data_IF_384381336954
#
_entry.id   IF_384381336954
#
_cell.length_a   1.000
_cell.length_b   1.000
_cell.length_c   1.000
_cell.angle_alpha   90.00
_cell.angle_beta   90.00
_cell.angle_gamma   90.00
#
_symmetry.space_group_name_H-M   'P 1'
#
loop_
_entity.id
_entity.type
_entity.pdbx_description
1 polymer ?
#
# COMPACT_ATOMS: atom_id res chain seq x y z
N UNK A 1 10.43 37.79 -0.02
CA UNK A 1 10.60 36.37 0.07
C UNK A 1 10.01 35.69 -1.58
N UNK A 2 10.46 35.94 -2.33
CA UNK A 2 10.08 35.12 -3.53
C UNK A 2 11.00 34.63 -4.36
N UNK A 3 12.04 34.28 -4.20
CA UNK A 3 13.40 34.30 -5.09
C UNK A 3 13.76 32.75 -4.65
N UNK A 4 13.37 31.77 -3.97
CA UNK A 4 13.89 30.48 -3.69
C UNK A 4 13.13 29.58 -4.61
N UNK A 5 12.07 29.57 -5.15
CA UNK A 5 10.85 28.80 -5.72
C UNK A 5 11.48 28.83 -7.01
N UNK A 6 12.46 29.49 -7.73
CA UNK A 6 13.03 29.45 -9.00
C UNK A 6 13.93 28.86 -9.38
N UNK A 7 15.12 28.56 -8.18
CA UNK A 7 16.45 28.14 -8.49
C UNK A 7 16.11 26.03 -8.84
N UNK A 8 15.47 25.69 -8.10
CA UNK A 8 14.88 24.21 -7.85
C UNK A 8 14.50 23.74 -9.42
N UNK A 9 14.05 24.70 -9.88
CA UNK A 9 13.05 24.52 -11.41
C UNK A 9 14.52 24.11 -12.74
N UNK A 10 15.60 24.38 -12.31
CA UNK A 10 16.33 24.52 -13.38
C UNK A 10 17.46 23.51 -14.05
N UNK A 11 17.39 22.34 -12.60
CA UNK A 11 18.47 21.43 -12.96
C UNK A 11 17.77 20.35 -13.57
N UNK A 12 16.87 19.80 -13.38
CA UNK A 12 15.94 18.81 -13.98
C UNK A 12 15.26 19.29 -14.46
N UNK A 13 15.30 19.24 -16.33
CA UNK A 13 14.35 18.99 -17.23
C UNK A 13 12.67 19.13 -16.84
N UNK A 14 11.56 19.40 -17.35
CA UNK A 14 10.35 19.23 -17.68
C UNK A 14 10.14 17.95 -17.87
N UNK A 15 10.48 17.10 -17.83
CA UNK A 15 10.10 15.61 -17.68
C UNK A 15 9.04 15.87 -17.43
N UNK A 16 7.62 14.88 -17.54
CA UNK A 16 6.55 14.83 -16.93
C UNK A 16 6.90 13.50 -16.12
N UNK A 17 6.31 14.05 -14.89
CA UNK A 17 6.33 13.08 -13.44
C UNK A 17 4.79 12.63 -13.77
N UNK A 18 5.00 10.94 -13.29
CA UNK A 18 3.89 10.48 -12.26
C UNK A 18 3.60 10.75 -11.09
N UNK A 19 2.69 11.24 -10.41
CA UNK A 19 2.92 11.15 -9.25
C UNK A 19 1.99 10.23 -8.29
N UNK A 20 2.36 9.00 -7.59
CA UNK A 20 1.57 8.21 -7.00
C UNK A 20 1.54 8.22 -5.09
N UNK A 21 0.40 8.09 -4.82
CA UNK A 21 0.30 8.35 -3.82
C UNK A 21 0.24 6.68 -3.16
N UNK A 22 0.60 6.18 -2.41
CA UNK A 22 0.17 4.49 -1.59
C UNK A 22 0.05 4.72 -0.03
N UNK A 23 -1.04 4.32 0.08
CA UNK A 23 -2.02 4.31 1.49
C UNK A 23 -1.33 2.97 1.96
N UNK A 24 -1.02 3.21 3.32
CA UNK A 24 -0.57 1.73 4.09
C UNK A 24 -2.02 0.93 4.58
N UNK A 25 -1.94 -0.19 5.45
CA UNK A 25 -3.32 -1.18 5.99
C UNK A 25 -4.08 -0.22 6.23
N UNK A 26 -5.43 -0.15 5.57
CA UNK A 26 -6.66 0.35 6.35
C UNK A 26 -7.04 -0.43 7.05
N UNK A 27 -7.46 -0.09 8.93
CA UNK A 27 -7.68 -0.78 9.70
C UNK A 27 -9.17 -0.39 10.03
N UNK A 28 -10.13 -1.22 10.05
CA UNK A 28 -11.63 -0.92 10.21
C UNK A 28 -11.87 0.67 9.64
N UNK A 29 -13.06 0.89 10.79
CA UNK A 29 -14.12 1.84 10.52
C UNK A 29 -13.21 2.89 11.02
N UNK A 30 -12.10 3.12 11.78
CA UNK A 30 -11.39 4.45 12.00
C UNK A 30 -10.45 4.87 10.95
N UNK A 31 -10.16 3.87 10.61
CA UNK A 31 -9.21 3.90 9.23
C UNK A 31 -9.72 4.55 8.01
N UNK A 32 -11.17 3.45 7.62
CA UNK A 32 -11.59 4.27 7.01
C UNK A 32 -12.09 5.40 7.07
N UNK A 33 -12.27 6.20 7.89
CA UNK A 33 -12.40 7.67 8.74
C UNK A 33 -11.43 8.82 8.83
N UNK A 34 -10.42 7.97 8.93
CA UNK A 34 -9.10 8.67 8.36
C UNK A 34 -8.62 9.04 7.27
N UNK A 35 -9.19 8.03 6.14
CA UNK A 35 -8.94 8.33 4.68
C UNK A 35 -9.92 9.26 4.08
N UNK A 36 -11.57 9.10 4.39
CA UNK A 36 -12.29 10.08 4.18
C UNK A 36 -11.84 11.99 4.73
N UNK A 37 -11.12 11.88 5.79
CA UNK A 37 -10.51 13.15 6.21
C UNK A 37 -9.31 13.49 5.78
N UNK A 38 -8.65 12.52 5.28
CA UNK A 38 -7.08 13.41 5.33
C UNK A 38 -6.84 12.96 3.60
N UNK A 39 -7.59 11.95 3.18
CA UNK A 39 -7.01 11.95 1.62
C UNK A 39 -7.50 13.05 0.67
N UNK A 40 -8.84 14.07 0.33
CA UNK A 40 -8.87 15.07 0.20
C UNK A 40 -7.82 16.34 0.15
N UNK A 41 -7.66 16.13 1.51
CA UNK A 41 -6.40 17.38 1.30
C UNK A 41 -5.24 17.26 1.01
N UNK A 42 -4.76 15.71 1.29
CA UNK A 42 -3.74 15.28 0.30
C UNK A 42 -3.32 15.11 -1.28
N UNK A 43 -4.65 15.17 -1.78
CA UNK A 43 -5.13 15.40 -3.25
C UNK A 43 -4.88 16.60 -3.30
N UNK A 44 -4.91 18.00 -2.94
CA UNK A 44 -5.08 18.61 -3.00
C UNK A 44 -3.51 19.41 -2.80
N UNK A 45 -3.01 19.04 -2.21
CA UNK A 45 -1.41 19.52 -1.67
C UNK A 45 -0.52 18.65 -2.51
N UNK A 46 -0.88 16.89 -2.99
CA UNK A 46 -0.02 16.39 -3.91
C UNK A 46 -0.06 16.08 -5.22
N UNK A 47 -1.45 16.46 -5.18
CA UNK A 47 -1.73 16.08 -6.61
C UNK A 47 -1.69 14.86 -7.23
N UNK A 48 -1.91 13.33 -6.69
CA UNK A 48 -1.42 12.26 -6.97
C UNK A 48 -1.79 11.89 -8.26
N UNK A 49 -1.51 11.53 -9.57
CA UNK A 49 -2.44 11.00 -10.09
C UNK A 49 -2.89 9.69 -10.09
N UNK A 50 -2.47 8.71 -9.41
CA UNK A 50 -2.93 7.62 -8.90
C UNK A 50 -2.70 7.60 -7.61
N UNK A 51 -3.86 6.69 -6.77
CA UNK A 51 -4.02 6.48 -5.37
C UNK A 51 -4.28 5.23 -4.99
N UNK A 52 -2.96 4.32 -4.58
CA UNK A 52 -3.24 3.29 -4.68
C UNK A 52 -3.25 3.08 -2.73
N UNK A 53 -4.09 2.16 -2.26
CA UNK A 53 -4.04 1.46 -1.00
C UNK A 53 -4.32 0.14 -0.67
N UNK A 54 -3.82 -0.02 0.44
CA UNK A 54 -3.83 -1.44 1.47
C UNK A 54 -5.09 -1.64 1.93
N UNK A 55 -5.90 -2.59 1.70
CA UNK A 55 -7.72 -2.64 2.10
C UNK A 55 -7.78 -4.08 2.40
N UNK A 56 -6.76 -4.83 3.12
CA UNK A 56 -7.24 -5.96 3.63
C UNK A 56 -7.96 -6.10 4.97
N UNK A 57 -7.91 -4.83 5.87
CA UNK A 57 -8.19 -5.00 6.83
C UNK A 57 -9.27 -3.89 7.32
N UNK A 58 -10.09 -3.31 6.31
CA UNK A 58 -10.65 -2.49 6.15
C UNK A 58 -12.32 -2.89 6.24
N UNK A 59 -12.32 -4.23 6.45
CA UNK A 59 -13.70 -4.55 7.11
C UNK A 59 -13.43 -5.18 8.39
N UNK A 60 -13.84 -4.48 9.25
CA UNK A 60 -13.65 -4.61 10.96
C UNK A 60 -12.50 -5.59 11.51
N UNK A 61 -11.13 -5.08 10.76
CA UNK A 61 -9.89 -5.42 11.03
C UNK A 61 -9.23 -6.71 10.12
N UNK A 62 -10.54 -6.78 9.00
CA UNK A 62 -9.97 -8.14 8.40
C UNK A 62 -10.72 -8.55 7.49
N UNK A 63 -10.15 -8.88 6.29
CA UNK A 63 -10.63 -8.91 4.75
C UNK A 63 -11.16 -7.07 4.28
N UNK A 64 -12.56 -7.58 3.10
CA UNK A 64 -12.88 -6.66 2.74
C UNK A 64 -14.48 -6.96 2.40
N UNK A 65 -15.29 -5.82 2.15
CA UNK A 65 -16.84 -6.29 1.68
C UNK A 65 -16.88 -5.46 0.25
N UNK A 66 -17.54 -5.88 -0.57
CA UNK A 66 -18.04 -4.73 -1.92
C UNK A 66 -18.36 -3.20 -1.51
N UNK A 67 -19.40 -3.72 -0.65
CA UNK A 67 -19.56 -2.15 -0.14
C UNK A 67 -18.58 -0.97 0.45
N UNK A 68 -17.58 -1.73 1.30
CA UNK A 68 -16.56 -0.41 1.58
C UNK A 68 -15.39 -0.29 0.35
N UNK A 69 -15.38 -1.62 -0.20
CA UNK A 69 -14.47 -1.63 -1.66
C UNK A 69 -14.85 0.09 -2.64
N UNK A 70 -16.21 -0.02 -2.60
CA UNK A 70 -16.93 0.99 -3.39
C UNK A 70 -16.85 2.34 -2.49
N UNK A 71 -17.14 2.28 -1.41
CA UNK A 71 -16.29 3.63 -0.10
C UNK A 71 -14.96 4.08 -0.74
N UNK A 72 -14.21 2.95 -0.44
CA UNK A 72 -13.16 3.32 -0.74
C UNK A 72 -12.55 3.95 -2.10
N UNK A 73 -13.19 3.38 -3.17
CA UNK A 73 -13.05 3.94 -4.43
C UNK A 73 -13.62 5.17 -4.54
N UNK A 74 -15.22 5.24 -3.92
CA UNK A 74 -15.95 6.71 -4.14
C UNK A 74 -15.03 7.90 -3.55
N UNK A 75 -13.76 7.32 -2.45
CA UNK A 75 -12.73 8.39 -1.87
C UNK A 75 -12.25 8.76 -2.63
N UNK A 76 -11.71 7.89 -3.89
CA UNK A 76 -10.67 8.85 -4.49
C UNK A 76 -9.74 7.79 -4.81
N UNK A 77 -9.90 6.30 -4.21
CA UNK A 77 -8.42 5.29 -4.17
C UNK A 77 -8.74 4.47 -5.74
N UNK A 78 -8.06 4.75 -6.89
CA UNK A 78 -7.80 3.68 -7.59
C UNK A 78 -8.06 2.55 -7.92
N UNK A 79 -7.02 1.61 -6.98
CA UNK A 79 -6.60 0.65 -6.59
C UNK A 79 -6.36 0.14 -4.87
N UNK A 80 -6.57 -0.99 -4.72
CA UNK A 80 -6.61 -2.08 -3.66
C UNK A 80 -5.55 -2.52 -4.07
N UNK A 81 -4.58 -3.05 -2.84
CA UNK A 81 -3.73 -4.49 -2.36
C UNK A 81 -4.82 -5.28 -1.59
N UNK A 82 -4.23 -6.20 -1.06
CA UNK A 82 -4.84 -7.36 -0.33
C UNK A 82 -3.88 -7.88 0.82
N UNK A 83 -3.45 -9.20 1.30
CA UNK A 83 -2.40 -9.52 1.82
C UNK A 83 -3.25 -11.19 2.68
N UNK A 84 -2.76 -11.48 4.24
CA UNK A 84 -3.04 -12.42 4.37
C UNK A 84 -4.83 -12.65 4.74
N UNK A 85 -5.00 -11.53 4.89
CA UNK A 85 -6.92 -11.32 5.23
C UNK A 85 -7.29 -11.44 4.31
N UNK A 86 -7.19 -11.58 2.71
CA UNK A 86 -7.98 -11.59 1.55
C UNK A 86 -9.36 -12.52 1.90
N UNK A 87 -9.09 -13.73 2.37
CA UNK A 87 -10.22 -14.72 2.60
C UNK A 87 -10.56 -14.66 3.96
N UNK A 88 -10.78 -13.74 4.42
CA UNK A 88 -11.25 -14.08 5.92
C UNK A 88 -12.90 -13.06 6.00
N UNK A 89 -12.87 -12.32 5.39
CA UNK A 89 -14.62 -12.02 4.80
C UNK A 89 -14.82 -12.62 3.55
N UNK A 90 -16.30 -13.84 4.01
CA UNK A 90 -16.40 -14.65 2.82
C UNK A 90 -17.31 -14.02 1.45
N UNK A 91 -17.45 -12.59 1.72
CA UNK A 91 -18.21 -12.06 0.73
C UNK A 91 -17.72 -11.27 -0.41
N UNK A 92 -15.99 -12.00 -0.09
CA UNK A 92 -15.25 -11.43 -1.73
C UNK A 92 -15.10 -12.07 -2.42
N UNK A 93 -15.82 -13.43 -2.31
CA UNK A 93 -16.10 -14.41 -3.45
C UNK A 93 -17.22 -13.90 -4.13
N UNK A 94 -18.07 -13.22 -3.75
CA UNK A 94 -18.98 -12.95 -4.69
C UNK A 94 -18.84 -11.81 -5.79
N UNK A 95 -17.31 -10.94 -5.43
CA UNK A 95 -16.93 -9.50 -6.43
C UNK A 95 -15.71 -9.63 -7.17
N UNK A 96 -14.88 -10.91 -6.40
CA UNK A 96 -13.30 -9.85 -6.04
C UNK A 96 -12.91 -10.44 -7.93
N UNK A 97 -13.92 -11.59 -8.52
CA UNK A 97 -13.53 -11.77 -10.46
C UNK A 97 -14.05 -10.38 -11.08
N UNK A 98 -14.81 -9.85 -10.76
CA UNK A 98 -15.94 -8.43 -11.51
C UNK A 98 -14.59 -7.34 -10.89
N UNK A 99 -14.10 -7.07 -9.76
CA UNK A 99 -13.67 -6.09 -9.37
C UNK A 99 -12.34 -5.78 -9.59
N UNK A 100 -11.88 -5.68 -11.36
CA UNK A 100 -10.26 -5.56 -11.38
C UNK A 100 -9.41 -4.26 -10.47
N UNK A 101 -9.38 -3.65 -9.96
CA UNK A 101 -9.07 -2.43 -8.92
C UNK A 101 -8.53 -3.56 -7.72
N UNK A 102 -9.13 -4.40 -7.41
CA UNK A 102 -8.68 -5.14 -6.15
C UNK A 102 -7.48 -5.94 -6.95
N UNK A 103 -5.88 -6.40 -6.02
CA UNK A 103 -5.03 -6.86 -6.32
C UNK A 103 -5.20 -7.89 -5.00
N UNK A 104 -5.44 -8.93 -5.13
CA UNK A 104 -4.96 -9.88 -3.86
C UNK A 104 -3.14 -10.44 -4.09
N UNK A 105 -2.71 -11.44 -3.17
CA UNK A 105 -1.65 -11.53 -3.52
C UNK A 105 -0.91 -12.26 -4.24
N UNK A 106 -0.14 -12.56 -5.55
CA UNK A 106 -0.26 -13.21 -7.07
C UNK A 106 0.58 -14.32 -6.67
N UNK A 107 1.69 -14.27 -5.63
CA UNK A 107 1.75 -15.73 -5.20
C UNK A 107 0.84 -16.78 -4.23
N UNK A 108 -0.09 -16.51 -4.17
CA UNK A 108 -1.41 -17.35 -3.97
C UNK A 108 -1.37 -18.56 -4.67
N UNK A 109 -1.82 -20.14 -4.62
CA UNK A 109 -2.04 -20.91 -5.24
C UNK A 109 -2.82 -21.01 -6.49
N UNK A 110 -2.35 -21.52 -7.96
CA UNK A 110 -3.05 -21.66 -8.93
C UNK A 110 -4.55 -21.43 -8.82
N UNK A 111 -5.28 -20.87 -9.63
CA UNK A 111 -6.92 -20.92 -9.09
C UNK A 111 -7.45 -20.51 -8.35
N UNK A 112 -6.99 -19.87 -7.35
CA UNK A 112 -7.78 -18.79 -6.46
C UNK A 112 -8.24 -17.49 -7.30
N UNK A 113 -9.35 -17.29 -7.06
CA UNK A 113 -10.24 -16.23 -7.33
C UNK A 113 -9.59 -15.04 -7.33
N UNK A 114 -10.24 -13.78 -8.10
CA UNK A 114 -9.64 -12.58 -8.71
C UNK A 114 -8.05 -12.81 -9.05
N UNK A 115 -7.21 -11.39 -8.83
CA UNK A 115 -6.23 -11.19 -10.03
C UNK A 115 -4.60 -10.88 -8.58
N UNK A 116 -3.89 -11.44 -9.75
CA UNK A 116 -2.63 -10.74 -8.63
C UNK A 116 -1.76 -9.88 -8.80
N UNK A 117 -1.73 -9.70 -10.02
CA UNK A 117 -1.61 -8.14 -10.76
C UNK A 117 -2.75 -7.63 -11.45
N UNK A 118 -2.47 -6.31 -12.21
CA UNK A 118 -3.45 -5.03 -12.79
C UNK A 118 -2.46 -4.22 -13.26
N UNK A 119 -2.98 -3.52 -14.05
CA UNK A 119 -3.01 -2.26 -14.70
C UNK A 119 -4.22 -1.35 -14.46
N UNK A 120 -3.98 -0.33 -13.47
CA UNK A 120 -4.70 0.62 -13.01
C UNK A 120 -4.42 2.07 -13.68
N UNK A 121 -5.72 2.72 -14.33
CA UNK A 121 -5.57 4.09 -15.11
C UNK A 121 -6.39 5.10 -14.90
N UNK A 122 -5.80 6.01 -14.97
CA UNK A 122 -6.33 7.43 -14.61
C UNK A 122 -6.11 8.67 -15.57
N UNK A 123 -6.74 8.76 -16.75
CA UNK A 123 -6.86 9.55 -17.93
C UNK A 123 -5.79 9.02 -18.64
N UNK A 124 -4.63 9.61 -18.85
CA UNK A 124 -3.70 8.94 -19.66
C UNK A 124 -2.72 8.28 -18.75
N UNK A 125 -2.59 8.28 -17.35
CA UNK A 125 -1.75 7.62 -16.61
C UNK A 125 -2.20 6.45 -16.41
N UNK A 126 -0.93 5.55 -16.30
CA UNK A 126 -0.89 4.18 -16.06
C UNK A 126 -0.07 3.28 -15.07
N UNK A 127 -0.80 2.85 -14.46
CA UNK A 127 0.67 1.92 -13.17
C UNK A 127 0.28 0.07 -13.32
N UNK A 128 0.90 -0.62 -13.30
CA UNK A 128 0.82 -1.73 -12.86
C UNK A 128 0.71 -1.87 -11.42
N UNK A 129 0.16 -2.56 -11.19
CA UNK A 129 0.45 -2.96 -9.12
C UNK A 129 0.74 -4.45 -9.24
N UNK A 130 1.34 -4.78 -8.53
CA UNK A 130 1.46 -6.50 -8.25
C UNK A 130 1.08 -6.32 -6.79
N UNK A 131 0.76 -6.89 -6.18
CA UNK A 131 0.58 -7.88 -4.64
C UNK A 131 1.95 -9.07 -4.72
N UNK A 132 2.17 -8.87 -3.57
CA UNK A 132 3.16 -10.29 -3.36
C UNK A 132 2.86 -10.46 -1.59
N UNK A 133 3.20 -11.62 -1.58
CA UNK A 133 2.88 -12.14 -0.01
C UNK A 133 4.25 -12.56 0.79
N UNK A 134 4.62 -12.48 1.72
CA UNK A 134 6.01 -13.27 2.27
C UNK A 134 5.94 -14.94 2.31
N UNK A 135 6.54 -15.18 3.16
CA UNK A 135 6.67 -17.10 3.39
C UNK A 135 6.88 -16.74 4.72
N UNK A 136 8.09 -15.97 5.42
CA UNK A 136 8.56 -15.99 6.44
C UNK A 136 7.66 -15.51 7.83
N UNK A 137 7.11 -16.73 8.37
CA UNK A 137 6.30 -16.69 9.94
C UNK A 137 4.84 -16.27 9.04
N UNK A 138 4.93 -16.75 7.46
CA UNK A 138 3.36 -16.43 7.36
C UNK A 138 2.71 -18.28 6.56
N UNK A 139 1.66 -18.81 6.08
CA UNK A 139 1.84 -19.45 5.06
C UNK A 139 2.61 -20.45 4.25
N UNK A 140 3.05 -21.60 4.14
CA UNK A 140 3.66 -21.45 2.59
C UNK A 140 3.33 -21.13 1.45
N UNK A 141 3.62 -19.96 0.98
CA UNK A 141 2.65 -19.77 -0.15
C UNK A 141 3.58 -19.92 -1.69
N UNK A 142 3.37 -19.38 -2.51
CA UNK A 142 4.48 -20.08 -3.88
C UNK A 142 5.37 -18.86 -3.61
N UNK A 143 6.40 -18.69 -4.28
CA UNK A 143 8.14 -18.21 -3.99
C UNK A 143 7.36 -16.62 -4.74
N UNK A 144 7.59 -15.94 -3.91
CA UNK A 144 7.05 -14.47 -4.36
C UNK A 144 8.25 -14.00 -5.43
N UNK A 145 9.46 -13.89 -4.90
CA UNK A 145 10.52 -13.97 -6.12
C UNK A 145 10.10 -13.90 -7.68
N UNK A 146 10.15 -15.77 -7.75
CA UNK A 146 9.64 -16.23 -9.04
C UNK A 146 8.48 -15.94 -9.43
N UNK A 147 7.28 -15.33 -8.98
CA UNK A 147 6.03 -14.97 -8.96
C UNK A 147 6.21 -12.81 -9.39
N UNK A 148 7.39 -12.69 -8.97
CA UNK A 148 7.51 -11.46 -9.78
C UNK A 148 8.18 -11.17 -11.27
N UNK A 149 8.96 -12.27 -11.06
CA UNK A 149 9.73 -12.39 -12.32
C UNK A 149 8.75 -12.79 -13.86
N UNK A 150 7.68 -13.71 -13.44
CA UNK A 150 6.99 -14.54 -14.16
C UNK A 150 6.04 -13.23 -14.89
N UNK A 151 5.78 -12.69 -13.74
CA UNK A 151 4.79 -11.50 -14.20
C UNK A 151 5.41 -10.42 -14.83
N UNK A 152 6.55 -10.04 -14.51
CA UNK A 152 7.59 -8.90 -15.52
C UNK A 152 7.68 -9.51 -16.80
N UNK A 153 7.75 -10.95 -16.88
CA UNK A 153 8.05 -11.53 -18.38
C UNK A 153 7.20 -11.44 -19.04
N UNK A 154 5.45 -11.60 -18.44
CA UNK A 154 4.51 -11.95 -19.03
C UNK A 154 4.38 -10.40 -19.39
N UNK A 155 4.38 -9.18 -18.66
CA UNK A 155 3.82 -7.95 -19.03
C UNK A 155 5.11 -7.43 -20.15
N UNK A 156 6.77 -8.09 -20.42
CA UNK A 156 7.34 -7.74 -21.58
C UNK A 156 8.06 -6.28 -21.43
N UNK A 157 7.78 -4.90 -20.81
CA UNK A 157 8.35 -3.75 -20.95
C UNK A 157 6.87 -2.96 -21.30
N UNK A 158 5.42 -3.52 -21.57
CA UNK A 158 4.20 -3.01 -22.01
C UNK A 158 3.89 -2.38 -21.03
N UNK A 159 4.00 -2.04 -19.84
CA UNK A 159 3.97 -1.79 -18.29
C UNK A 159 5.15 -1.19 -18.13
N UNK A 160 5.25 0.37 -18.07
CA UNK A 160 6.43 1.65 -17.84
C UNK A 160 6.55 1.22 -16.71
N UNK A 161 5.31 1.64 -15.76
CA UNK A 161 5.47 2.45 -14.23
C UNK A 161 4.22 1.17 -13.36
N UNK A 162 5.44 0.40 -12.80
CA UNK A 162 5.16 -0.55 -11.72
C UNK A 162 5.36 -0.49 -10.12
N UNK A 163 4.45 -0.75 -9.68
CA UNK A 163 4.48 -0.51 -8.22
C UNK A 163 4.09 -1.68 -7.61
N UNK A 164 5.26 -2.52 -6.63
CA UNK A 164 5.06 -3.56 -6.03
C UNK A 164 4.59 -3.52 -4.79
N UNK A 165 3.17 -3.94 -4.07
CA UNK A 165 3.15 -4.21 -2.72
C UNK A 165 3.72 -5.84 -2.15
N UNK A 166 5.00 -5.90 -1.02
CA UNK A 166 5.41 -6.95 -0.39
C UNK A 166 4.66 -7.16 0.82
N UNK A 167 3.52 -7.79 0.91
CA UNK A 167 3.09 -7.86 1.90
C UNK A 167 3.40 -9.26 2.68
N UNK A 168 4.29 -8.89 3.92
CA UNK A 168 5.00 -9.49 4.59
C UNK A 168 5.42 -8.90 6.14
N UNK A 169 5.93 -10.16 6.68
CA UNK A 169 5.89 -9.95 8.20
C UNK A 169 7.16 -9.56 8.29
N UNK A 170 8.20 -10.13 7.98
CA UNK A 170 9.90 -10.11 7.69
C UNK A 170 10.37 -9.37 6.96
N UNK A 171 11.32 -8.19 7.83
CA UNK A 171 11.65 -7.12 6.87
C UNK A 171 13.10 -7.44 6.22
N UNK A 172 13.75 -8.47 6.39
CA UNK A 172 14.72 -9.10 5.62
C UNK A 172 14.49 -9.78 4.21
N UNK A 173 13.27 -10.20 4.26
CA UNK A 173 12.02 -10.82 3.04
C UNK A 173 11.93 -9.41 2.25
N UNK A 174 11.55 -8.70 2.75
CA UNK A 174 10.96 -7.62 1.98
C UNK A 174 12.26 -6.23 1.71
N UNK A 175 13.47 -6.27 2.24
CA UNK A 175 14.52 -5.90 1.86
C UNK A 175 15.18 -6.54 0.34
N UNK A 176 14.85 -7.97 0.49
CA UNK A 176 15.53 -8.77 -0.18
C UNK A 176 14.50 -8.79 -1.30
N UNK A 177 13.32 -8.53 -1.62
CA UNK A 177 12.52 -8.45 -2.38
C UNK A 177 12.63 -6.91 -3.34
N UNK A 178 12.85 -6.02 -2.63
CA UNK A 178 13.48 -4.69 -2.87
C UNK A 178 14.95 -4.77 -3.87
N UNK A 179 16.00 -5.31 -3.37
CA UNK A 179 17.03 -5.59 -4.50
C UNK A 179 16.54 -6.51 -5.41
N UNK A 180 15.85 -7.27 -5.28
CA UNK A 180 16.01 -8.37 -6.75
C UNK A 180 15.00 -7.89 -7.93
N UNK A 181 14.03 -6.35 -6.89
CA UNK A 181 13.28 -5.93 -8.21
C UNK A 181 13.83 -4.31 -8.61
N UNK A 182 15.25 -4.30 -7.84
CA UNK A 182 16.11 -2.91 -7.76
C UNK A 182 16.02 -2.30 -9.86
N UNK A 183 15.86 -1.40 -10.39
CA UNK A 183 15.75 -0.98 -11.86
C UNK A 183 14.96 -1.96 -12.68
N UNK A 184 13.87 -2.89 -12.33
CA UNK A 184 12.75 -3.67 -12.97
C UNK A 184 11.42 -2.99 -12.08
N UNK A 185 11.33 -2.32 -11.34
CA UNK A 185 10.25 -1.66 -11.18
C UNK A 185 10.35 -0.38 -10.77
N UNK A 186 9.28 0.05 -10.85
CA UNK A 186 9.10 1.24 -9.89
C UNK A 186 9.08 1.82 -8.61
N UNK A 187 8.67 1.15 -8.17
CA UNK A 187 8.41 1.30 -6.90
C UNK A 187 8.37 -0.27 -6.05
N UNK A 188 9.16 -0.64 -4.71
CA UNK A 188 8.56 -1.46 -4.44
C UNK A 188 8.27 -0.98 -2.61
N UNK A 189 7.04 -0.92 -2.20
CA UNK A 189 6.40 -0.92 -0.86
C UNK A 189 6.02 -1.84 0.01
N UNK A 190 6.29 -1.72 1.41
CA UNK A 190 6.28 -2.98 2.49
C UNK A 190 4.82 -2.88 2.46
N UNK A 191 3.88 -3.72 3.48
CA UNK A 191 2.58 -3.42 4.24
C UNK A 191 3.03 -4.87 5.29
N UNK A 192 1.63 -4.89 6.25
CA UNK A 192 1.75 -5.79 6.99
C UNK A 192 1.79 -5.45 8.42
N UNK A 193 2.86 -5.14 8.83
CA UNK A 193 3.39 -4.92 9.71
C UNK A 193 2.55 -3.78 10.42
N UNK A 194 1.80 -3.07 9.92
CA UNK A 194 1.19 -2.18 10.46
C UNK A 194 2.33 -0.72 10.84
N UNK A 195 3.47 -0.66 11.35
CA UNK A 195 4.49 0.38 11.69
C UNK A 195 5.44 0.78 10.44
N UNK A 196 4.95 2.23 10.16
CA UNK A 196 5.76 3.01 9.40
C UNK A 196 7.30 2.95 9.68
N UNK A 197 8.24 2.55 8.85
CA UNK A 197 9.48 2.41 8.90
C UNK A 197 9.92 3.40 8.43
N UNK A 198 11.71 3.63 8.29
CA UNK A 198 11.97 5.57 8.47
C UNK A 198 13.36 5.30 7.44
N UNK A 199 13.23 3.81 6.52
CA UNK A 199 14.10 3.96 5.68
C UNK A 199 13.79 4.21 4.15
N UNK A 200 12.97 4.98 4.00
CA UNK A 200 12.63 4.85 2.63
C UNK A 200 13.59 5.76 1.77
N UNK A 201 13.93 4.98 0.71
CA UNK A 201 15.21 5.43 0.28
C UNK A 201 15.08 5.25 -2.12
N UNK A 202 15.83 5.62 -2.52
CA UNK A 202 15.85 5.25 -4.08
C UNK A 202 17.26 3.90 -4.28
N UNK A 203 16.65 2.78 -4.48
CA UNK A 203 18.12 2.32 -4.62
C UNK A 203 18.79 2.21 -6.12
N UNK A 204 19.63 1.84 -6.18
CA UNK A 204 21.06 2.13 -7.13
C UNK A 204 20.64 1.65 -8.44
N UNK A 205 19.26 0.75 -8.84
CA UNK A 205 18.49 0.81 -9.89
C UNK A 205 17.89 1.75 -10.59
N UNK A 206 17.48 2.48 -9.24
CA UNK A 206 15.80 3.59 -9.51
C UNK A 206 14.69 3.27 -9.05
N UNK A 207 14.49 2.02 -8.21
CA UNK A 207 13.42 1.74 -7.82
C UNK A 207 13.15 2.59 -6.48
N UNK A 208 12.33 3.05 -5.73
CA UNK A 208 12.01 3.86 -4.84
C UNK A 208 11.44 2.59 -3.90
N UNK A 209 11.73 2.68 -2.38
CA UNK A 209 11.59 1.71 -1.30
C UNK A 209 11.47 2.18 -0.08
N UNK A 210 10.80 0.91 0.53
CA UNK A 210 10.30 1.76 1.86
C UNK A 210 9.86 0.06 2.04
N UNK A 211 10.26 -0.54 3.50
CA UNK A 211 10.02 -1.81 4.40
C UNK A 211 8.64 -1.69 4.82
N UNK A 212 8.20 -0.35 5.41
CA UNK A 212 7.30 -0.66 5.99
C UNK A 212 5.87 0.57 5.89
N UNK A 213 4.96 0.87 4.63
CA UNK A 213 4.24 2.21 4.83
C UNK A 213 3.59 2.58 6.03
N UNK A 214 3.03 1.49 7.16
CA UNK A 214 2.66 1.30 8.66
C UNK A 214 0.97 1.28 8.24
N UNK A 215 0.41 1.89 8.87
CA UNK A 215 -1.53 1.31 8.96
C UNK A 215 -2.23 2.86 9.24
N UNK A 216 -3.07 2.69 8.14
CA UNK A 216 -4.51 4.00 8.71
C UNK A 216 -5.30 3.67 9.51
N UNK A 217 -5.29 4.01 10.84
CA UNK A 217 -6.29 3.17 11.86
C UNK A 217 -6.33 4.22 13.49
N UNK A 218 -6.52 3.41 14.04
CA UNK A 218 -6.62 3.82 15.57
C UNK A 218 -5.21 4.24 15.94
N UNK A 219 -5.14 5.31 16.71
CA UNK A 219 -3.42 5.38 16.77
C UNK A 219 -3.31 4.54 18.35
N UNK A 220 -4.20 5.12 19.28
CA UNK A 220 -4.24 4.40 20.58
C UNK A 220 -4.55 2.89 20.99
N UNK A 221 -3.98 2.07 20.07
CA UNK A 221 -4.14 0.99 19.72
C UNK A 221 -2.61 0.01 19.60
N UNK A 222 -2.76 -1.53 20.03
CA UNK A 222 -2.03 -1.80 19.37
C UNK A 222 -2.19 -2.62 17.65
N UNK A 223 -1.09 -2.08 16.81
CA UNK A 223 -1.16 -2.14 15.78
C UNK A 223 -2.55 -2.67 15.09
N UNK A 224 -3.68 -1.30 15.34
CA UNK A 224 -4.96 -1.20 14.96
C UNK A 224 -6.49 -2.11 16.22
N UNK A 225 -5.37 -2.66 16.86
CA UNK A 225 -6.67 -3.30 17.75
C UNK A 225 -6.65 -2.81 19.22
N UNK A 226 -7.86 -3.36 19.82
CA UNK A 226 -7.52 -2.74 21.30
C UNK A 226 -6.48 -3.29 22.42
N UNK A 227 -6.18 -2.49 22.69
CA UNK A 227 -4.57 -2.78 24.04
C UNK A 227 -4.86 -3.89 25.03
N UNK A 228 -6.23 -3.65 25.48
CA UNK A 228 -6.48 -5.09 26.59
C UNK A 228 -6.53 -6.22 26.53
N UNK A 229 -7.47 -6.38 25.16
CA UNK A 229 -7.12 -7.99 24.43
C UNK A 229 -6.13 -8.48 23.99
N UNK A 230 -5.05 -7.48 23.38
CA UNK A 230 -3.77 -8.09 22.85
C UNK A 230 -2.61 -8.23 23.83
N UNK A 231 -2.64 -7.34 24.79
CA UNK A 231 -1.68 -7.65 26.57
C UNK A 231 -2.31 -8.61 26.65
N UNK A 232 -3.58 -9.06 27.26
CA UNK A 232 -3.98 -9.81 27.84
C UNK A 232 -3.78 -11.46 27.14
N UNK A 233 -3.57 -11.58 25.80
CA UNK A 233 -3.12 -12.37 24.56
C UNK A 233 -1.88 -13.01 24.85
N UNK A 234 -0.81 -11.71 25.24
CA UNK A 234 0.75 -12.15 25.24
C UNK A 234 1.09 -12.30 27.03
N UNK A 235 0.13 -11.67 27.40
CA UNK A 235 0.43 -11.81 29.12
C UNK A 235 -0.24 -14.04 29.39
N UNK A 236 -1.56 -14.02 28.90
CA UNK A 236 -1.78 -15.22 29.41
C UNK A 236 -1.93 -16.43 28.33
N UNK A 237 -1.81 -15.95 26.98
CA UNK A 237 -1.26 -17.23 26.10
C UNK A 237 -2.87 -17.38 25.78
N UNK A 238 -3.88 -17.21 25.94
CA UNK A 238 -4.88 -17.84 26.02
C UNK A 238 -5.78 -17.52 24.91
N UNK A 239 -6.55 -17.87 24.38
CA UNK A 239 -7.28 -17.62 23.29
C UNK A 239 -8.21 -15.89 23.51
N UNK A 240 -8.23 -14.79 22.50
CA UNK A 240 -8.69 -14.11 22.81
C UNK A 240 -9.18 -13.73 21.84
N UNK A 241 -10.51 -13.15 21.56
CA UNK A 241 -10.81 -12.17 19.96
C UNK A 241 -10.58 -11.20 20.28
N UNK A 242 -9.71 -10.63 19.02
CA UNK A 242 -9.35 -9.19 18.79
C UNK A 242 -9.98 -8.53 18.01
N UNK A 243 -10.24 -7.27 18.37
CA UNK A 243 -11.19 -6.33 17.97
C UNK A 243 -10.90 -5.34 17.45
N UNK A 244 -11.02 -4.07 16.49
CA UNK A 244 -10.32 -3.26 16.24
C UNK A 244 -10.68 -2.09 16.85
N UNK A 245 -9.84 -1.42 17.29
CA UNK A 245 -9.70 -0.44 18.19
C UNK A 245 -10.52 1.22 17.95
N UNK A 246 -11.14 1.57 18.30
CA UNK A 246 -11.72 2.90 17.87
C UNK A 246 -10.99 3.76 18.87
N UNK A 247 -11.31 5.40 18.28
CA UNK A 247 -10.97 6.44 19.08
C UNK A 247 -9.94 7.29 18.09
N UNK A 248 -8.94 8.40 18.68
CA UNK A 248 -8.15 9.02 17.53
C UNK A 248 -7.25 8.15 16.22
N UNK A 249 -7.41 8.74 15.13
CA UNK A 249 -6.82 8.27 14.11
C UNK A 249 -5.25 8.56 14.18
N UNK A 250 -4.63 7.82 13.47
CA UNK A 250 -3.27 7.61 12.54
C UNK A 250 -3.15 7.38 10.95
N UNK A 251 -2.64 8.31 10.32
CA UNK A 251 -2.42 8.40 9.21
C UNK A 251 -1.29 8.12 8.13
N UNK A 252 -0.90 6.82 7.73
CA UNK A 252 0.43 6.87 6.95
C UNK A 252 0.71 6.72 5.82
N UNK A 253 0.90 7.21 4.91
CA UNK A 253 1.46 6.80 3.37
C UNK A 253 2.75 7.05 2.72
N UNK A 254 2.93 6.72 1.58
CA UNK A 254 3.94 6.95 0.76
C UNK A 254 3.66 8.16 -0.31
N UNK A 255 4.47 8.86 -0.66
CA UNK A 255 3.75 9.85 -1.76
C UNK A 255 5.47 9.41 -2.92
N UNK A 256 5.32 9.19 -4.28
CA UNK A 256 6.08 8.84 -5.14
C UNK A 256 6.11 9.49 -5.76
N UNK A 257 7.06 10.11 -6.74
CA UNK A 257 7.42 10.42 -7.96
C UNK A 257 7.85 9.79 -9.00
N UNK A 258 7.40 9.57 -10.03
CA UNK A 258 7.75 8.36 -11.17
C UNK A 258 8.25 9.45 -12.53
N UNK A 259 9.57 8.78 -12.61
CA UNK A 259 9.65 9.42 -14.02
C UNK A 259 8.85 8.76 -15.20
N UNK A 260 8.75 9.37 -16.02
CA UNK A 260 7.39 9.58 -17.05
C UNK A 260 8.50 8.91 -18.22
N UNK A 261 9.98 9.13 -18.28
CA UNK A 261 10.30 8.77 -19.64
C UNK A 261 11.09 7.26 -18.98
N UNK A 262 11.73 6.91 -17.82
CA UNK A 262 12.42 6.06 -17.53
C UNK A 262 11.96 4.72 -17.17
N UNK A 263 10.51 5.30 -16.31
CA UNK A 263 9.64 4.25 -15.34
C UNK A 263 10.65 4.50 -14.00
N UNK A 264 11.80 5.15 -13.65
CA UNK A 264 12.33 5.10 -12.26
C UNK A 264 11.46 5.97 -11.19
N UNK A 265 11.98 5.55 -10.20
CA UNK A 265 11.19 6.85 -9.20
C UNK A 265 12.17 8.25 -8.87
N UNK A 266 12.25 9.42 -9.08
CA UNK A 266 12.32 10.65 -8.51
C UNK A 266 12.77 11.08 -6.97
N UNK A 267 11.57 10.33 -6.65
CA UNK A 267 11.64 10.87 -5.29
C UNK A 267 10.33 9.91 -4.17
N UNK A 268 10.86 9.32 -3.41
CA UNK A 268 10.33 9.28 -2.37
C UNK A 268 10.09 9.68 -0.74
N UNK A 269 8.76 10.05 0.23
CA UNK A 269 8.67 10.60 0.74
C UNK A 269 7.43 9.84 1.63
N UNK A 270 7.46 9.93 2.81
CA UNK A 270 6.45 9.31 4.04
C UNK A 270 5.86 10.86 4.00
N UNK A 271 4.43 9.95 4.47
CA UNK A 271 3.40 11.28 5.17
C UNK A 271 3.37 10.38 6.53
N UNK A 272 2.81 11.08 7.27
CA UNK A 272 2.45 10.73 8.78
C UNK A 272 1.77 11.66 9.14
N UNK A 273 0.57 11.84 9.66
CA UNK A 273 -0.74 12.17 10.25
C UNK A 273 -1.01 12.18 11.13
N UNK A 274 -1.64 12.43 12.66
CA UNK A 274 -2.23 12.30 13.56
C UNK A 274 -3.37 13.28 13.89
N UNK A 275 -4.33 12.73 14.57
CA UNK A 275 -5.71 13.27 14.58
C UNK A 275 -5.56 14.23 15.21
N UNK A 276 -4.82 14.81 15.88
CA UNK A 276 -4.76 16.07 16.87
C UNK A 276 -3.87 16.67 15.98
N UNK A 277 -3.11 16.55 15.51
CA UNK A 277 -2.25 17.74 14.66
C UNK A 277 -2.98 18.38 13.70
N UNK A 278 -3.71 17.22 13.11
CA UNK A 278 -4.04 17.76 11.73
C UNK A 278 -5.42 18.47 12.04
N UNK A 279 -6.14 18.78 13.27
CA UNK A 279 -7.22 19.28 13.48
C UNK A 279 -6.89 21.15 14.00
N UNK A 280 -5.30 20.75 14.12
CA UNK A 280 -5.01 22.03 14.68
C UNK A 280 -3.81 23.12 13.58
N UNK A 281 -3.88 22.28 12.55
CA UNK A 281 -3.37 22.97 11.56
C UNK A 281 -4.30 23.46 10.19
#
# INVERSE_FOLDING_TARGET
MRVASSFFRTIFGEGTAINVLFIGDIVGSTGRRAVREVLPVLRDKYRPHLVIANGENAAAGRGITAKIARELFDLGIHGLTMGNHTWDNKEIFEFIDDEPRIVRPANYAPGNPGRGCTIIKNGKYELGIINLIGRTFLPPFDDPFRTADRILEEWNGRVRHVLVDVHAEATSEKISLGWHLDGRVSAVVGTHTHVQTHDECILPGGTAYVTDVGMVGARDSVIGMEIESVVRKFRTQMPVRFVPAEGKWQFNAVFIELDDETGGARSIRLIRHFEDEWISA
#
